data_IF_107454454533
#
_entry.id   IF_107454454533
#
_cell.length_a   1.000
_cell.length_b   1.000
_cell.length_c   1.000
_cell.angle_alpha   90.00
_cell.angle_beta   90.00
_cell.angle_gamma   90.00
#
_symmetry.space_group_name_H-M   'P 1'
#
loop_
_entity.id
_entity.type
_entity.pdbx_description
1 polymer ?
#
# COMPACT_ATOMS: atom_id res chain seq x y z
N UNK A 1 -14.36 35.31 -40.57
CA UNK A 1 -14.25 34.70 -39.30
C UNK A 1 -13.54 34.39 -38.25
N UNK A 2 -13.20 35.18 -37.02
CA UNK A 2 -12.10 35.09 -36.73
C UNK A 2 -11.44 33.66 -35.72
N UNK A 3 -11.11 32.79 -35.94
CA UNK A 3 -10.58 31.91 -34.75
C UNK A 3 -10.06 32.57 -33.72
N UNK A 4 -10.08 33.03 -32.48
CA UNK A 4 -9.78 32.97 -31.02
C UNK A 4 -9.19 31.77 -30.94
N UNK A 5 -7.61 32.12 -29.76
CA UNK A 5 -6.93 30.86 -29.16
C UNK A 5 -7.49 30.40 -27.70
N UNK A 6 -8.25 29.21 -28.24
CA UNK A 6 -8.98 28.31 -27.05
C UNK A 6 -7.90 28.26 -25.87
N UNK A 7 -7.89 28.47 -24.46
CA UNK A 7 -7.47 28.18 -23.63
C UNK A 7 -7.27 26.68 -23.00
N UNK A 8 -5.72 26.37 -22.92
CA UNK A 8 -5.30 25.32 -22.61
C UNK A 8 -5.33 24.94 -21.45
N UNK A 9 -6.10 24.04 -21.10
CA UNK A 9 -6.20 23.43 -19.83
C UNK A 9 -5.35 22.49 -19.42
N UNK A 10 -4.52 23.11 -18.40
CA UNK A 10 -3.35 22.78 -17.37
C UNK A 10 -3.71 21.29 -16.83
N UNK A 11 -3.55 20.11 -17.07
CA UNK A 11 -3.60 19.36 -16.47
C UNK A 11 -2.50 19.12 -15.12
N UNK A 12 -3.54 19.76 -13.98
CA UNK A 12 -2.86 19.37 -13.03
C UNK A 12 -1.75 18.17 -12.73
N UNK A 13 -0.90 17.97 -12.11
CA UNK A 13 0.01 16.52 -12.14
C UNK A 13 -0.62 15.88 -10.62
N UNK A 14 -0.55 14.97 -10.68
CA UNK A 14 -1.57 14.09 -10.10
C UNK A 14 -1.11 13.96 -8.38
N UNK A 15 -2.03 14.23 -7.41
CA UNK A 15 -1.44 14.83 -5.79
C UNK A 15 -0.25 13.41 -5.87
N UNK A 16 0.64 13.91 -4.87
CA UNK A 16 1.53 13.05 -4.70
C UNK A 16 0.97 11.68 -3.67
N UNK A 17 1.52 10.35 -3.79
CA UNK A 17 0.78 9.23 -3.54
C UNK A 17 1.53 8.14 -3.40
N UNK A 18 1.26 7.42 -2.13
CA UNK A 18 1.76 6.09 -1.89
C UNK A 18 0.91 5.13 -2.20
N UNK A 19 1.26 4.09 -3.35
CA UNK A 19 0.30 3.30 -4.30
C UNK A 19 0.22 2.28 -3.26
N UNK A 20 -0.60 1.14 -2.94
CA UNK A 20 -0.27 -0.17 -2.19
C UNK A 20 -1.07 -0.81 -2.24
N UNK A 21 -1.09 -1.80 -3.32
CA UNK A 21 -2.10 -3.16 -3.66
C UNK A 21 -1.87 -4.19 -3.39
N UNK A 22 -2.87 -4.73 -2.60
CA UNK A 22 -2.55 -6.40 -2.83
C UNK A 22 -3.05 -6.90 -3.91
N UNK A 23 -1.40 -7.49 -4.40
CA UNK A 23 -1.97 -8.03 -5.44
C UNK A 23 -2.54 -9.88 -5.13
N UNK A 24 -2.01 -10.25 -4.66
CA UNK A 24 -2.43 -11.64 -4.62
C UNK A 24 -2.23 -11.97 -3.03
N UNK A 25 -3.15 -13.23 -2.93
CA UNK A 25 -3.60 -13.74 -1.10
C UNK A 25 -3.37 -15.61 -2.00
N UNK A 26 -2.43 -16.43 -1.88
CA UNK A 26 -2.10 -17.94 -2.20
C UNK A 26 -1.87 -18.52 -1.00
N UNK A 27 -2.14 -20.03 -0.88
CA UNK A 27 -1.21 -20.54 -0.06
C UNK A 27 -0.61 -20.48 -0.36
N UNK A 28 0.64 -21.60 1.14
CA UNK A 28 2.14 -21.52 0.56
C UNK A 28 2.84 -22.66 1.94
N UNK A 29 3.82 -23.44 1.81
CA UNK A 29 3.91 -24.38 2.89
C UNK A 29 4.08 -23.36 4.22
N UNK A 30 4.12 -22.14 4.31
CA UNK A 30 4.21 -21.40 5.46
C UNK A 30 2.92 -21.00 6.16
N UNK A 31 1.59 -21.06 5.49
CA UNK A 31 0.55 -20.39 5.40
C UNK A 31 0.12 -19.66 4.77
N UNK A 32 -0.10 -18.29 4.59
CA UNK A 32 -1.03 -17.74 3.61
C UNK A 32 0.38 -16.38 3.28
N UNK A 33 0.08 -16.79 1.91
CA UNK A 33 1.76 -15.49 1.50
C UNK A 33 0.74 -14.84 0.94
N UNK A 34 1.11 -13.57 1.03
CA UNK A 34 0.54 -12.06 0.60
C UNK A 34 1.65 -11.43 -0.72
N UNK A 35 0.81 -11.18 -1.61
CA UNK A 35 1.84 -9.96 -2.06
C UNK A 35 1.72 -8.60 -2.84
N UNK A 36 2.38 -7.87 -2.21
CA UNK A 36 1.87 -6.52 -2.40
C UNK A 36 2.90 -5.79 -3.56
N UNK A 37 2.33 -4.73 -4.19
CA UNK A 37 2.63 -3.77 -5.61
C UNK A 37 2.88 -2.28 -4.64
N UNK A 38 3.69 -2.07 -4.39
CA UNK A 38 3.96 -0.64 -3.99
C UNK A 38 4.83 0.22 -4.99
N UNK A 39 3.91 1.47 -5.13
CA UNK A 39 4.54 2.78 -5.97
C UNK A 39 4.54 4.01 -5.24
N UNK A 40 5.68 4.48 -5.22
CA UNK A 40 6.45 5.50 -4.33
C UNK A 40 6.09 6.38 -5.24
N UNK A 41 4.86 7.02 -5.42
CA UNK A 41 4.73 8.81 -5.95
C UNK A 41 4.80 9.57 -4.87
N UNK A 42 5.33 9.88 -3.93
CA UNK A 42 5.89 10.81 -2.94
C UNK A 42 6.44 12.29 -3.42
N UNK A 43 6.94 11.54 -4.46
CA UNK A 43 7.67 12.41 -4.68
C UNK A 43 9.48 12.47 -4.18
N UNK A 44 9.98 11.62 -3.02
CA UNK A 44 11.14 11.89 -2.26
C UNK A 44 10.96 10.50 -1.90
N UNK A 45 12.08 9.68 -1.66
CA UNK A 45 13.02 8.59 -1.53
C UNK A 45 12.83 8.26 -0.23
N UNK A 46 11.71 7.28 0.22
CA UNK A 46 11.78 6.82 1.33
C UNK A 46 12.91 5.78 1.73
N UNK A 47 13.44 5.78 2.38
CA UNK A 47 14.44 4.66 3.61
C UNK A 47 14.36 4.33 4.28
N UNK A 48 12.97 4.34 4.28
CA UNK A 48 12.47 3.17 5.14
C UNK A 48 10.84 3.28 5.46
N UNK A 49 9.66 2.51 5.02
CA UNK A 49 8.49 2.22 5.49
C UNK A 49 7.74 1.01 5.64
N UNK A 50 7.58 0.86 7.03
CA UNK A 50 6.78 -0.21 7.81
C UNK A 50 5.41 0.11 7.71
N UNK A 51 4.59 -0.75 8.30
CA UNK A 51 2.81 -0.31 8.26
C UNK A 51 2.32 -1.55 9.37
N UNK A 52 1.88 -1.25 10.53
CA UNK A 52 1.06 -2.21 11.52
C UNK A 52 -0.23 -2.02 10.51
N UNK A 53 -0.71 -4.06 10.42
CA UNK A 53 -1.40 -4.17 9.44
C UNK A 53 -2.62 -5.05 10.58
N UNK A 54 -3.61 -5.02 10.50
CA UNK A 54 -4.69 -5.94 10.95
C UNK A 54 -5.07 -6.54 9.94
N UNK A 55 -5.38 -8.06 10.47
CA UNK A 55 -5.93 -9.21 9.15
C UNK A 55 -7.04 -9.67 9.89
N UNK A 56 -8.22 -9.92 9.31
CA UNK A 56 -9.43 -10.25 9.98
C UNK A 56 -9.85 -11.20 8.82
N UNK A 57 -10.64 -12.35 9.99
CA UNK A 57 -11.42 -13.49 9.37
C UNK A 57 -12.51 -12.94 8.32
N UNK A 58 -13.06 -13.72 8.00
CA UNK A 58 -14.28 -13.67 7.66
C UNK A 58 -15.42 -13.47 8.23
N UNK A 59 -15.31 -13.34 9.15
CA UNK A 59 -16.61 -12.77 10.11
C UNK A 59 -16.26 -11.50 11.04
N UNK A 60 -15.20 -10.99 10.27
CA UNK A 60 -14.92 -9.72 10.40
C UNK A 60 -14.34 -9.58 11.56
N UNK A 61 -13.91 -10.22 12.29
CA UNK A 61 -13.13 -10.32 13.56
C UNK A 61 -11.80 -10.32 13.55
N UNK A 62 -11.14 -9.18 14.01
CA UNK A 62 -9.55 -9.29 13.85
C UNK A 62 -9.09 -10.87 14.49
N UNK A 63 -8.13 -11.45 13.24
CA UNK A 63 -7.22 -12.77 13.72
C UNK A 63 -5.79 -12.48 14.40
N UNK A 64 -5.20 -11.26 14.11
CA UNK A 64 -4.12 -10.57 14.30
C UNK A 64 -3.79 -9.21 13.92
N UNK A 65 -2.54 -8.33 14.24
CA UNK A 65 -2.03 -7.45 14.05
C UNK A 65 -0.35 -7.98 13.50
N UNK A 66 0.04 -7.03 12.50
CA UNK A 66 1.30 -8.06 12.11
C UNK A 66 2.12 -5.99 11.36
N UNK A 67 3.53 -5.73 11.95
CA UNK A 67 3.75 -5.04 11.04
C UNK A 67 4.72 -5.58 10.03
N UNK A 68 4.55 -5.17 8.57
CA UNK A 68 5.01 -5.21 7.16
C UNK A 68 6.10 -4.56 6.84
N UNK A 69 7.27 -4.82 6.94
CA UNK A 69 8.22 -3.81 6.45
C UNK A 69 8.81 -3.89 5.04
N UNK A 70 8.35 -3.09 4.31
CA UNK A 70 8.42 -2.60 2.87
C UNK A 70 9.66 -2.19 2.48
N UNK A 71 10.51 -2.08 3.32
CA UNK A 71 12.20 -1.66 3.28
C UNK A 71 12.19 0.17 2.48
N UNK A 72 12.83 0.06 2.06
CA UNK A 72 13.04 1.35 1.09
C UNK A 72 12.50 1.02 0.22
N UNK A 73 11.95 2.26 -0.61
CA UNK A 73 11.28 2.57 -1.43
C UNK A 73 11.55 3.99 -2.57
N UNK A 74 11.99 3.88 -3.10
CA UNK A 74 12.88 5.19 -4.06
C UNK A 74 11.78 5.96 -5.05
N UNK A 75 12.10 7.34 -5.03
CA UNK A 75 11.14 7.70 -6.00
C UNK A 75 10.83 7.55 -7.07
N UNK A 76 9.84 7.45 -7.34
CA UNK A 76 8.80 7.01 -8.93
C UNK A 76 9.33 5.70 -9.11
N UNK A 77 9.49 4.71 -8.11
CA UNK A 77 9.64 2.94 -8.39
C UNK A 77 8.45 2.53 -7.80
N UNK A 78 8.15 0.91 -8.33
CA UNK A 78 7.44 0.20 -7.96
C UNK A 78 8.13 -0.84 -7.76
N UNK A 79 7.56 -1.24 -6.29
CA UNK A 79 8.37 -2.58 -6.17
C UNK A 79 6.98 -3.40 -5.58
N UNK A 80 7.61 -5.23 -5.82
CA UNK A 80 6.74 -6.05 -5.25
C UNK A 80 7.36 -7.00 -4.56
N UNK A 81 6.52 -6.62 -2.90
CA UNK A 81 7.15 -7.33 -1.92
C UNK A 81 5.73 -8.34 -1.74
N UNK A 82 6.58 -9.42 -0.86
CA UNK A 82 6.03 -10.62 -0.39
C UNK A 82 6.08 -11.22 0.98
N UNK A 83 4.79 -11.09 1.79
CA UNK A 83 5.39 -11.32 3.07
C UNK A 83 4.45 -12.41 3.39
N UNK A 84 5.09 -13.45 3.93
CA UNK A 84 4.11 -15.30 4.41
C UNK A 84 3.20 -15.00 5.86
N UNK A 85 1.73 -14.96 6.30
CA UNK A 85 1.66 -14.70 7.06
C UNK A 85 1.39 -16.16 7.71
N UNK A 86 2.18 -16.80 8.83
CA UNK A 86 2.72 -17.73 9.57
C UNK A 86 1.62 -18.51 10.17
N UNK A 87 0.79 -19.63 9.67
CA UNK A 87 -0.30 -20.39 10.34
C UNK A 87 -1.73 -19.76 9.62
N UNK A 88 -1.44 -18.97 9.08
CA UNK A 88 -2.84 -18.85 8.72
C UNK A 88 -3.18 -19.31 7.42
N UNK A 89 -4.35 -19.79 7.48
CA UNK A 89 -4.91 -19.69 6.17
C UNK A 89 -5.68 -18.68 5.39
N UNK A 90 -5.34 -18.57 3.93
CA UNK A 90 -5.81 -17.82 3.09
C UNK A 90 -6.91 -17.53 2.54
N UNK A 91 -7.95 -18.86 2.68
CA UNK A 91 -9.41 -18.77 2.19
C UNK A 91 -10.21 -17.91 3.83
N UNK A 92 -9.35 -18.13 4.61
CA UNK A 92 -10.72 -17.28 5.87
C UNK A 92 -9.72 -15.63 6.16
N UNK A 93 -8.82 -14.83 4.93
CA UNK A 93 -9.03 -14.16 4.96
C UNK A 93 -9.52 -13.35 4.54
N UNK A 94 -10.25 -12.12 5.59
CA UNK A 94 -11.84 -11.68 4.75
C UNK A 94 -11.38 -10.06 4.45
N UNK A 95 -10.43 -9.08 5.37
CA UNK A 95 -10.09 -8.18 5.09
C UNK A 95 -8.23 -8.00 5.69
N UNK A 96 -8.46 -7.08 5.09
CA UNK A 96 -6.48 -6.39 5.57
C UNK A 96 -6.73 -5.15 5.70
N UNK A 97 -5.98 -4.26 6.70
CA UNK A 97 -6.61 -3.10 7.41
C UNK A 97 -5.27 -2.22 7.63
N UNK A 98 -4.83 -1.14 7.20
CA UNK A 98 -3.53 -0.40 7.14
C UNK A 98 -3.81 0.59 8.64
N UNK A 99 -3.55 -0.09 10.03
CA UNK A 99 -3.76 0.99 11.32
C UNK A 99 -2.76 2.27 11.06
N UNK A 100 -1.88 2.04 10.75
CA UNK A 100 -0.93 3.05 10.78
C UNK A 100 0.75 2.65 10.28
N UNK A 101 1.22 4.12 9.86
CA UNK A 101 2.70 3.85 9.85
C UNK A 101 3.22 3.67 10.84
N UNK A 102 4.10 2.11 11.23
CA UNK A 102 4.81 2.61 12.01
C UNK A 102 6.42 2.80 11.58
N UNK A 103 6.80 2.97 10.49
CA UNK A 103 8.17 4.19 9.96
C UNK A 103 7.74 4.52 8.82
N UNK A 104 8.00 5.82 8.87
CA UNK A 104 8.43 6.26 7.55
C UNK A 104 9.59 7.51 7.34
N UNK A 105 10.42 7.17 6.77
CA UNK A 105 12.03 8.12 7.07
C UNK A 105 12.16 7.73 5.18
N UNK A 106 12.96 9.02 5.13
CA UNK A 106 13.52 9.08 4.07
C UNK A 106 14.14 10.81 4.38
N UNK A 107 15.09 11.28 3.73
CA UNK A 107 15.84 12.78 4.01
C UNK A 107 14.96 14.04 3.40
N UNK A 108 14.36 14.90 4.52
CA UNK A 108 13.30 15.66 4.26
C UNK A 108 11.70 15.17 4.12
N UNK A 109 11.77 13.64 4.58
CA UNK A 109 10.48 13.32 4.91
C UNK A 109 9.88 13.53 6.13
N UNK A 110 8.42 14.09 6.12
CA UNK A 110 7.53 13.86 7.37
C UNK A 110 7.28 12.28 7.91
N UNK A 111 7.34 11.89 9.28
CA UNK A 111 6.95 10.53 9.40
C UNK A 111 5.00 10.20 9.01
N UNK A 112 4.40 11.48 9.11
CA UNK A 112 2.85 11.30 8.66
C UNK A 112 2.70 11.26 7.05
N UNK A 113 4.09 11.53 6.16
CA UNK A 113 3.71 11.50 4.68
C UNK A 113 3.18 10.03 3.85
N UNK A 114 3.66 9.24 4.47
CA UNK A 114 3.36 7.77 4.32
C UNK A 114 1.62 7.43 4.47
N UNK A 115 0.87 7.33 5.37
CA UNK A 115 -0.36 7.46 5.53
C UNK A 115 -0.76 8.92 5.07
N UNK A 116 -0.95 9.77 5.07
CA UNK A 116 -1.36 11.15 4.64
C UNK A 116 -1.66 11.09 3.14
N UNK A 117 -0.40 9.92 2.31
CA UNK A 117 -0.88 9.97 1.00
C UNK A 117 -1.07 8.53 0.55
N UNK A 118 -1.21 7.73 1.22
CA UNK A 118 -1.73 6.69 1.38
C UNK A 118 -2.85 6.15 0.89
N UNK A 119 -2.47 5.23 -1.17
CA UNK A 119 -3.57 4.81 -1.50
C UNK A 119 -3.72 3.47 -1.83
N UNK A 120 -4.85 2.41 -1.09
CA UNK A 120 -4.95 0.92 -1.01
C UNK A 120 -5.70 0.51 -2.17
N UNK A 121 -5.20 -0.57 -2.62
CA UNK A 121 -6.47 -1.44 -4.02
C UNK A 121 -6.37 -2.64 -3.56
N UNK A 122 -6.90 -3.52 -4.21
CA UNK A 122 -7.07 -5.12 -4.01
C UNK A 122 -7.06 -5.88 -5.61
N UNK A 123 -6.45 -6.33 -6.01
CA UNK A 123 -6.91 -7.09 -7.42
C UNK A 123 -7.22 -8.76 -6.50
N UNK A 124 -7.68 -8.92 -5.23
CA UNK A 124 -7.95 -10.34 -4.76
C UNK A 124 -9.71 -9.95 -4.06
N UNK A 125 -10.24 -11.03 -3.84
CA UNK A 125 -11.37 -11.09 -3.18
C UNK A 125 -11.47 -10.27 -1.74
N UNK A 126 -10.08 -10.24 -1.18
CA UNK A 126 -9.93 -9.81 0.86
C UNK A 126 -9.77 -8.15 0.26
N UNK A 127 -10.61 -7.92 0.99
CA UNK A 127 -10.96 -6.22 1.46
C UNK A 127 -9.69 -5.79 1.89
N UNK A 128 -9.40 -4.89 1.19
CA UNK A 128 -8.37 -3.78 1.28
C UNK A 128 -8.38 -2.14 1.78
N UNK A 129 -7.80 -1.67 2.79
CA UNK A 129 -8.12 -0.51 2.97
C UNK A 129 -7.11 0.11 4.32
N UNK A 130 -7.74 1.19 4.45
CA UNK A 130 -7.52 2.07 5.98
C UNK A 130 -8.58 2.11 6.90
#
# INVERSE_FOLDING_TARGET
MSCGPEPARAQSAPAPALNLELNAAQPSDKGCRLTFVVNNALGADLSKAAFEIAFFNEAGVVDRLTVLDFKNLPAGKTKVTRFDLAGADCGKLGRVLINSATECAGTGVEPATCMRGLKTSTKTAVAFGV
#
